data_IF_195325626622
#
_entry.id   IF_195325626622
#
_cell.length_a   1.000
_cell.length_b   1.000
_cell.length_c   1.000
_cell.angle_alpha   90.00
_cell.angle_beta   90.00
_cell.angle_gamma   90.00
#
_symmetry.space_group_name_H-M   'P 1'
#
loop_
_entity.id
_entity.type
_entity.pdbx_description
1 polymer ?
#
# COMPACT_ATOMS: atom_id res chain seq x y z
N UNK A 1 -28.81 38.89 -25.99
CA UNK A 1 -29.10 36.99 -25.81
C UNK A 1 -29.88 36.97 -24.64
N UNK A 2 -30.50 36.04 -25.72
CA UNK A 2 -31.73 35.61 -23.85
C UNK A 2 -31.60 34.38 -23.60
N UNK A 3 -31.36 34.21 -22.23
CA UNK A 3 -31.34 33.29 -21.29
C UNK A 3 -32.13 32.38 -21.57
N UNK A 4 -32.15 30.74 -21.53
CA UNK A 4 -32.57 29.27 -21.83
C UNK A 4 -33.32 29.47 -20.47
N UNK A 5 -34.39 29.72 -20.35
CA UNK A 5 -35.34 29.04 -18.59
C UNK A 5 -35.59 27.71 -19.19
N UNK A 6 -35.13 26.61 -18.17
CA UNK A 6 -35.37 25.84 -17.80
C UNK A 6 -37.19 25.37 -16.65
N UNK A 7 -37.90 24.44 -16.97
CA UNK A 7 -39.13 24.47 -16.78
C UNK A 7 -39.21 22.99 -15.88
N UNK A 8 -40.18 22.64 -15.01
CA UNK A 8 -40.48 21.34 -14.50
C UNK A 8 -41.68 20.90 -15.31
N UNK A 9 -42.15 19.77 -14.91
CA UNK A 9 -43.08 18.88 -16.12
C UNK A 9 -44.51 19.62 -15.63
N UNK A 10 -44.18 20.56 -14.85
CA UNK A 10 -45.49 21.43 -14.05
C UNK A 10 -45.80 23.10 -14.57
N UNK A 11 -44.66 23.47 -15.76
CA UNK A 11 -44.41 24.45 -16.35
C UNK A 11 -43.98 25.66 -15.08
N UNK A 12 -43.81 25.22 -13.55
CA UNK A 12 -42.56 25.97 -12.93
C UNK A 12 -41.15 26.48 -13.42
N UNK A 13 -40.36 27.10 -13.11
CA UNK A 13 -39.15 27.64 -13.20
C UNK A 13 -38.65 27.11 -12.27
N UNK A 14 -37.39 25.95 -12.77
CA UNK A 14 -36.42 25.53 -12.46
C UNK A 14 -35.02 26.53 -12.21
N UNK A 15 -34.50 26.79 -10.59
CA UNK A 15 -33.66 27.38 -10.42
C UNK A 15 -32.69 26.52 -10.82
N UNK A 16 -32.03 26.50 -11.70
CA UNK A 16 -30.47 25.44 -12.21
C UNK A 16 -29.19 26.03 -11.58
N UNK A 17 -29.17 27.67 -10.66
CA UNK A 17 -27.86 27.92 -9.55
C UNK A 17 -27.98 27.02 -8.15
N UNK A 18 -29.10 26.30 -8.05
CA UNK A 18 -28.48 25.39 -5.95
C UNK A 18 -28.18 24.34 -6.46
N UNK A 19 -26.63 24.55 -6.61
CA UNK A 19 -26.09 23.76 -5.84
C UNK A 19 -26.04 22.73 -4.70
N UNK A 20 -26.93 22.10 -4.69
CA UNK A 20 -27.38 20.91 -3.56
C UNK A 20 -25.75 20.41 -2.98
N UNK A 21 -25.97 20.69 -1.89
CA UNK A 21 -24.15 20.00 -1.52
C UNK A 21 -25.08 18.49 -1.25
N UNK A 22 -23.62 17.61 -2.26
CA UNK A 22 -23.73 16.22 -1.64
C UNK A 22 -23.90 15.96 -1.01
N UNK A 23 -24.50 15.17 0.08
CA UNK A 23 -24.49 14.39 0.90
C UNK A 23 -23.03 13.33 1.30
N UNK A 24 -22.44 14.25 2.01
CA UNK A 24 -21.17 13.58 2.61
C UNK A 24 -21.33 12.91 3.40
N UNK A 25 -20.92 11.48 2.79
CA UNK A 25 -21.37 9.99 3.37
C UNK A 25 -20.91 9.66 4.69
N UNK A 26 -21.96 10.26 5.64
CA UNK A 26 -21.72 9.85 7.14
C UNK A 26 -21.08 8.21 7.17
N UNK A 27 -20.37 8.29 7.66
CA UNK A 27 -19.79 6.64 8.18
C UNK A 27 -20.27 6.20 9.46
N UNK A 28 -21.04 5.25 9.50
CA UNK A 28 -21.93 4.78 10.10
C UNK A 28 -20.89 4.13 11.90
N UNK A 29 -21.74 5.19 12.65
CA UNK A 29 -21.08 4.34 13.98
C UNK A 29 -19.60 4.19 14.43
N UNK A 30 -19.40 3.21 15.35
CA UNK A 30 -18.31 2.68 16.33
C UNK A 30 -18.10 1.57 15.59
N UNK A 31 -18.43 1.02 14.85
CA UNK A 31 -18.57 -0.34 14.84
C UNK A 31 -16.85 -0.68 14.36
N UNK A 32 -16.30 -1.63 14.54
CA UNK A 32 -15.32 -2.10 14.42
C UNK A 32 -14.45 -2.50 13.02
N UNK A 33 -14.54 -1.67 12.20
CA UNK A 33 -14.82 -1.73 11.01
C UNK A 33 -13.26 -2.00 10.03
N UNK A 34 -13.54 -3.25 9.57
CA UNK A 34 -12.60 -3.79 9.16
C UNK A 34 -12.14 -3.18 8.06
N UNK A 35 -11.24 -2.50 7.70
CA UNK A 35 -10.72 -1.49 6.87
C UNK A 35 -10.46 -2.29 5.59
N UNK A 36 -10.85 -3.68 5.05
CA UNK A 36 -10.47 -4.94 4.73
C UNK A 36 -8.75 -5.37 4.70
N UNK A 37 -8.46 -6.49 3.40
CA UNK A 37 -7.02 -6.98 3.44
C UNK A 37 -6.20 -6.81 3.07
N UNK A 38 -4.75 -6.62 3.72
CA UNK A 38 -3.21 -5.84 2.88
C UNK A 38 -2.28 -7.27 2.44
N UNK A 39 -1.64 -7.51 0.99
CA UNK A 39 -0.76 -8.11 1.44
C UNK A 39 0.63 -7.64 1.16
N UNK A 40 1.17 -7.88 2.24
CA UNK A 40 2.55 -7.36 2.27
C UNK A 40 3.45 -8.41 2.21
N UNK A 41 4.68 -7.85 1.73
CA UNK A 41 6.06 -9.09 1.56
C UNK A 41 7.26 -8.35 1.23
N UNK A 42 8.49 -8.55 0.78
CA UNK A 42 9.56 -8.27 0.85
C UNK A 42 9.18 -8.42 -1.00
N UNK A 43 9.44 -7.38 -2.13
CA UNK A 43 9.67 -7.14 -2.94
C UNK A 43 10.81 -7.40 -3.98
N UNK A 44 10.44 -8.42 -5.13
CA UNK A 44 11.40 -9.02 -5.73
C UNK A 44 12.47 -8.01 -6.59
N UNK A 45 13.80 -8.36 -6.08
CA UNK A 45 15.26 -7.70 -6.21
C UNK A 45 15.68 -6.74 -5.15
N UNK A 46 14.64 -6.85 -3.92
CA UNK A 46 15.11 -6.10 -3.01
C UNK A 46 16.28 -6.78 -1.91
N UNK A 47 16.42 -8.06 -2.47
CA UNK A 47 17.30 -8.34 -1.47
C UNK A 47 18.65 -8.79 -2.07
N UNK A 48 18.59 -8.62 -3.79
CA UNK A 48 19.76 -8.22 -4.82
C UNK A 48 20.44 -6.59 -4.58
N UNK A 49 19.56 -6.08 -4.53
CA UNK A 49 19.29 -4.71 -3.90
C UNK A 49 20.55 -4.35 -3.05
N UNK A 50 19.96 -4.81 -1.95
CA UNK A 50 20.77 -4.95 -0.41
C UNK A 50 21.83 -5.58 0.20
N UNK A 51 22.10 -6.96 -0.99
CA UNK A 51 23.14 -7.40 -0.80
C UNK A 51 24.25 -6.52 -2.09
N UNK A 52 24.36 -6.09 -2.84
CA UNK A 52 24.79 -5.22 -4.04
C UNK A 52 25.41 -3.75 -3.31
N UNK A 53 24.42 -3.04 -2.63
CA UNK A 53 25.17 -1.83 -1.33
C UNK A 53 25.47 -2.39 0.02
N UNK A 54 25.49 -3.49 0.23
CA UNK A 54 26.09 -4.10 1.17
C UNK A 54 27.95 -4.21 0.95
N UNK A 55 27.63 -4.81 -0.21
CA UNK A 55 29.09 -4.99 -0.84
C UNK A 55 29.72 -3.48 -0.62
N UNK A 56 28.56 -3.15 -1.78
CA UNK A 56 29.78 -1.70 -1.79
C UNK A 56 29.86 -0.63 -0.45
N UNK A 57 29.35 -1.17 0.86
CA UNK A 57 29.57 -0.08 1.66
C UNK A 57 30.87 -1.08 1.92
N UNK A 58 30.85 -2.13 2.43
CA UNK A 58 32.11 -3.34 2.76
C UNK A 58 33.73 -2.35 2.01
N UNK A 59 33.31 -2.79 0.15
CA UNK A 59 34.43 -1.77 -0.31
C UNK A 59 34.91 -0.74 0.14
N UNK A 60 33.94 -0.03 0.26
CA UNK A 60 34.29 1.53 0.64
C UNK A 60 34.90 1.78 1.92
N UNK A 61 34.47 0.80 3.06
CA UNK A 61 35.42 0.67 4.43
C UNK A 61 36.74 -0.19 4.14
N UNK A 62 36.77 -0.71 3.37
CA UNK A 62 38.12 -1.64 3.34
C UNK A 62 39.00 -0.62 2.80
N UNK A 63 38.46 0.32 1.58
CA UNK A 63 39.24 1.43 0.97
C UNK A 63 39.64 2.55 1.66
N UNK A 64 39.09 2.93 2.90
CA UNK A 64 39.46 3.99 3.52
C UNK A 64 39.90 3.04 4.97
N UNK A 65 40.11 2.03 5.43
CA UNK A 65 40.37 1.65 6.54
C UNK A 65 40.06 1.93 7.41
N UNK A 66 38.63 2.04 7.47
CA UNK A 66 37.53 1.68 8.25
C UNK A 66 37.83 1.16 9.62
N UNK A 67 38.16 1.76 11.34
CA UNK A 67 37.82 0.88 11.88
C UNK A 67 36.91 -0.56 12.28
N UNK A 68 36.19 -0.20 11.59
CA UNK A 68 34.60 -1.27 11.17
C UNK A 68 34.72 -1.54 10.00
N UNK A 69 34.82 -2.82 9.68
CA UNK A 69 34.27 -3.44 8.43
C UNK A 69 32.90 -3.91 8.53
N UNK A 70 31.74 -3.97 7.77
CA UNK A 70 30.49 -4.97 7.88
C UNK A 70 30.97 -6.17 8.06
N UNK A 71 30.56 -7.09 8.88
CA UNK A 71 30.40 -8.25 8.65
C UNK A 71 29.87 -8.88 7.60
N UNK A 72 30.32 -10.27 7.14
CA UNK A 72 29.92 -11.12 5.75
C UNK A 72 28.29 -11.06 5.65
N UNK A 73 27.93 -11.27 4.60
CA UNK A 73 26.14 -10.60 3.75
C UNK A 73 25.88 -11.82 4.54
N UNK A 74 24.68 -11.69 5.01
CA UNK A 74 23.56 -12.87 5.78
C UNK A 74 22.31 -12.61 5.13
N UNK A 75 21.43 -13.58 4.02
CA UNK A 75 20.03 -13.00 3.42
C UNK A 75 19.35 -13.01 4.50
N UNK A 76 19.67 -14.49 5.18
CA UNK A 76 18.27 -14.48 6.28
C UNK A 76 18.01 -13.66 7.64
N UNK A 77 19.33 -13.13 8.00
CA UNK A 77 19.24 -12.35 9.22
C UNK A 77 19.11 -11.15 8.89
N UNK A 78 19.39 -10.13 7.27
CA UNK A 78 18.71 -9.59 6.42
C UNK A 78 17.26 -9.34 6.29
N UNK A 79 16.70 -10.58 5.47
CA UNK A 79 15.23 -10.92 5.41
C UNK A 79 14.38 -10.60 7.13
N UNK A 80 15.38 -11.49 8.36
CA UNK A 80 14.49 -11.04 9.60
C UNK A 80 14.61 -9.98 10.31
N UNK A 81 15.92 -8.99 9.83
CA UNK A 81 15.97 -7.55 10.83
C UNK A 81 15.64 -6.39 9.68
N UNK A 82 16.01 -6.04 8.86
CA UNK A 82 15.96 -4.37 7.66
C UNK A 82 15.29 -4.80 7.19
N UNK A 83 14.46 -5.97 6.47
CA UNK A 83 13.92 -6.21 5.33
C UNK A 83 12.59 -5.37 6.04
N UNK A 84 12.01 -4.59 4.83
CA UNK A 84 11.15 -3.70 4.73
C UNK A 84 9.95 -4.47 4.12
N UNK A 85 8.54 -4.97 4.99
CA UNK A 85 7.38 -5.38 4.02
C UNK A 85 6.74 -4.53 3.25
N UNK A 86 6.66 -3.99 2.08
CA UNK A 86 6.03 -3.50 1.28
C UNK A 86 4.61 -3.98 0.85
N UNK A 87 3.74 -3.79 0.23
CA UNK A 87 2.46 -3.81 -0.34
C UNK A 87 2.15 -4.07 -1.47
N UNK A 88 1.96 -5.42 -1.82
CA UNK A 88 1.75 -5.92 -3.42
C UNK A 88 1.30 -5.11 -3.94
N UNK A 89 -0.41 -4.32 -3.27
CA UNK A 89 -1.12 -3.51 -3.59
C UNK A 89 -1.67 -2.35 -2.95
N UNK A 90 -1.72 -0.91 -3.38
CA UNK A 90 -2.37 -0.31 -2.84
C UNK A 90 -3.39 0.07 -2.13
N UNK A 91 -4.68 -0.02 -2.72
CA UNK A 91 -5.62 -0.91 -2.63
C UNK A 91 -6.02 -2.15 -1.69
N UNK A 92 -6.82 -2.11 -0.22
CA UNK A 92 -7.04 -3.07 0.20
C UNK A 92 -7.82 -4.02 -0.43
N UNK A 93 -8.06 -5.34 -0.01
CA UNK A 93 -8.88 -6.30 -0.61
C UNK A 93 -10.20 -6.24 0.22
N UNK A 94 -11.19 -6.41 -0.54
CA UNK A 94 -12.71 -6.22 0.48
C UNK A 94 -12.81 -7.61 1.17
N UNK A 95 -12.58 -8.50 0.01
CA UNK A 95 -12.83 -10.09 0.36
C UNK A 95 -11.57 -11.14 1.11
N UNK A 96 -11.35 -11.83 1.91
CA UNK A 96 -10.29 -12.02 2.09
C UNK A 96 -9.46 -13.64 1.08
N UNK A 97 -10.57 -14.04 0.70
CA UNK A 97 -10.03 -14.99 -0.63
C UNK A 97 -9.30 -14.57 -1.67
N UNK A 98 -9.92 -13.02 -2.06
CA UNK A 98 -9.08 -12.41 -2.81
C UNK A 98 -7.50 -11.49 -2.59
N UNK A 99 -7.61 -11.77 -1.06
CA UNK A 99 -6.22 -11.02 -0.79
C UNK A 99 -5.11 -12.95 -0.82
N UNK A 100 -5.77 -14.06 -0.26
CA UNK A 100 -5.07 -15.33 -0.28
C UNK A 100 -4.75 -15.39 -2.11
N UNK A 101 -5.61 -15.14 -2.88
CA UNK A 101 -5.18 -15.25 -4.42
C UNK A 101 -3.77 -15.01 -4.67
N UNK A 102 -4.30 -13.20 -4.18
CA UNK A 102 -3.23 -12.06 -4.25
C UNK A 102 -1.87 -12.87 -3.60
N UNK A 103 -1.79 -12.70 -2.22
CA UNK A 103 -0.63 -13.37 -2.13
C UNK A 103 0.07 -15.05 -2.94
N UNK A 104 -0.70 -15.98 -3.36
CA UNK A 104 -0.24 -16.63 -4.12
C UNK A 104 0.60 -16.43 -5.21
N UNK A 105 0.35 -15.80 -5.80
CA UNK A 105 0.47 -14.97 -7.27
C UNK A 105 1.47 -14.36 -6.93
N UNK A 106 1.81 -13.66 -5.12
CA UNK A 106 3.05 -12.77 -5.72
C UNK A 106 4.13 -13.17 -4.95
N UNK A 107 4.29 -14.64 -3.96
CA UNK A 107 5.14 -16.19 -3.75
C UNK A 107 5.33 -16.08 -5.00
N UNK A 108 4.72 -16.46 -5.97
CA UNK A 108 4.86 -16.93 -7.71
C UNK A 108 5.66 -15.98 -8.42
N UNK A 109 5.96 -15.31 -7.97
CA UNK A 109 6.16 -13.45 -8.66
C UNK A 109 7.41 -12.97 -8.13
N UNK A 110 8.09 -14.06 -7.10
CA UNK A 110 9.33 -13.72 -6.60
C UNK A 110 9.36 -12.87 -5.53
N UNK A 111 8.26 -12.64 -5.12
CA UNK A 111 7.94 -11.47 -3.44
C UNK A 111 7.94 -12.89 -2.13
N UNK A 112 9.02 -12.65 -1.21
CA UNK A 112 9.54 -12.91 -0.24
C UNK A 112 8.94 -12.63 0.96
N UNK A 113 8.60 -13.95 1.80
CA UNK A 113 7.86 -13.30 3.18
C UNK A 113 6.32 -12.89 3.01
N UNK A 114 5.95 -12.85 2.16
CA UNK A 114 4.45 -12.86 1.94
C UNK A 114 3.38 -13.07 2.76
N UNK A 115 2.60 -12.20 3.36
CA UNK A 115 1.73 -12.38 4.15
C UNK A 115 0.24 -11.42 4.06
N UNK A 116 -0.78 -11.93 4.24
CA UNK A 116 -2.15 -11.09 4.49
C UNK A 116 -2.52 -10.93 6.10
N UNK A 117 -2.55 -9.43 6.08
CA UNK A 117 -2.99 -8.77 7.21
C UNK A 117 -4.12 -8.12 7.04
N UNK A 118 -4.83 -8.12 8.36
CA UNK A 118 -6.60 -7.69 8.39
C UNK A 118 -6.11 -6.16 8.77
N UNK A 119 -6.72 -5.14 8.30
CA UNK A 119 -6.09 -3.90 8.51
C UNK A 119 -7.50 -2.97 9.06
N UNK A 120 -7.49 -2.48 10.40
CA UNK A 120 -8.43 -2.42 11.91
C UNK A 120 -7.71 -0.90 11.35
N UNK A 121 -9.37 -0.10 11.71
CA UNK A 121 -9.42 1.45 12.36
C UNK A 121 -8.64 1.91 13.67
N UNK A 122 -7.08 1.43 13.49
CA UNK A 122 -5.71 1.93 14.62
C UNK A 122 -4.81 1.23 14.38
N UNK A 123 -4.56 0.52 12.86
CA UNK A 123 -3.11 0.53 12.41
C UNK A 123 -2.47 1.36 11.48
N UNK A 124 -2.33 2.52 12.05
CA UNK A 124 -1.57 3.29 10.79
C UNK A 124 -0.10 3.60 11.52
#
# INVERSE_FOLDING_TARGET
MNAIAFVNIHGQAVDTNKRVPLPKRTSDGPGEFHKGWAVEGVPPGALEEAQALHEQERAVAIRENAKRIPDEWNALTWLQTKAKLKRVRTKAYEVPEAAALCKDMAEKAGWLQVRVRALSKGSA
#
